data_IF_938477760021
#
_entry.id   IF_938477760021
#
_cell.length_a   1.000
_cell.length_b   1.000
_cell.length_c   1.000
_cell.angle_alpha   90.00
_cell.angle_beta   90.00
_cell.angle_gamma   90.00
#
_symmetry.space_group_name_H-M   'P 1'
#
loop_
_entity.id
_entity.type
_entity.pdbx_description
1 polymer ?
#
# COMPACT_ATOMS: atom_id res chain seq x y z
N UNK A 1 23.21 -2.27 -10.28
CA UNK A 1 23.28 -2.25 -8.77
C UNK A 1 22.75 -0.74 -8.95
N UNK A 2 21.96 -0.68 -7.42
CA UNK A 2 20.85 1.30 -7.99
C UNK A 2 22.43 1.92 -7.44
N UNK A 3 21.78 3.41 -8.05
CA UNK A 3 22.64 4.29 -7.31
C UNK A 3 22.14 4.71 -6.39
N UNK A 4 22.83 5.52 -5.04
CA UNK A 4 22.40 6.23 -4.11
C UNK A 4 21.18 6.92 -4.23
N UNK A 5 20.83 7.66 -5.39
CA UNK A 5 19.67 8.77 -5.19
C UNK A 5 18.04 7.54 -5.87
N UNK A 6 18.73 6.62 -6.87
CA UNK A 6 17.86 5.71 -6.95
C UNK A 6 16.73 4.55 -5.50
N UNK A 7 17.89 4.49 -4.79
CA UNK A 7 17.71 3.94 -3.59
C UNK A 7 16.64 5.00 -2.68
N UNK A 8 17.27 5.97 -2.61
CA UNK A 8 16.31 7.07 -1.75
C UNK A 8 14.87 7.33 -2.28
N UNK A 9 14.95 7.71 -3.50
CA UNK A 9 13.89 7.28 -4.57
C UNK A 9 12.71 6.32 -4.18
N UNK A 10 13.19 5.39 -4.12
CA UNK A 10 11.92 4.63 -3.74
C UNK A 10 11.59 4.18 -2.49
N UNK A 11 12.81 4.53 -0.86
CA UNK A 11 12.67 4.62 -0.11
C UNK A 11 11.46 5.90 0.13
N UNK A 12 11.67 6.73 -0.38
CA UNK A 12 10.70 7.70 -0.64
C UNK A 12 9.01 7.82 -0.95
N UNK A 13 9.50 6.95 -2.03
CA UNK A 13 7.88 6.41 -2.29
C UNK A 13 7.38 5.85 -1.52
N UNK A 14 8.44 4.61 -1.10
CA UNK A 14 7.39 3.98 -0.17
C UNK A 14 6.64 4.31 1.14
N UNK A 15 7.79 5.25 1.62
CA UNK A 15 7.49 6.31 2.55
C UNK A 15 5.86 7.24 2.61
N UNK A 16 5.58 7.39 1.48
CA UNK A 16 4.48 8.88 0.70
C UNK A 16 3.35 7.81 0.71
N UNK A 17 3.73 6.64 -0.28
CA UNK A 17 2.38 5.67 -0.03
C UNK A 17 2.01 5.03 1.51
N UNK A 18 2.97 4.93 2.28
CA UNK A 18 2.65 4.27 4.04
C UNK A 18 1.83 5.22 4.22
N UNK A 19 2.26 6.95 4.30
CA UNK A 19 1.60 7.88 4.91
C UNK A 19 -0.02 7.98 4.22
N UNK A 20 -0.22 8.13 3.13
CA UNK A 20 -0.87 7.95 2.10
C UNK A 20 -2.66 7.01 2.82
N UNK A 21 -1.68 5.64 2.98
CA UNK A 21 -2.32 4.32 3.20
C UNK A 21 -2.73 4.84 4.78
N UNK A 22 -1.92 5.22 5.53
CA UNK A 22 -2.10 5.55 7.01
C UNK A 22 -3.65 7.07 7.34
N UNK A 23 -2.99 7.44 6.52
CA UNK A 23 -4.49 8.54 6.80
C UNK A 23 -5.58 8.07 6.01
N UNK A 24 -5.79 7.36 4.98
CA UNK A 24 -6.88 6.87 4.04
C UNK A 24 -7.62 5.73 5.28
N UNK A 25 -6.88 4.90 5.91
CA UNK A 25 -7.38 3.64 6.77
C UNK A 25 -7.63 4.55 8.41
N UNK A 26 -6.95 5.57 8.68
CA UNK A 26 -7.48 6.03 9.54
C UNK A 26 -9.04 6.76 9.85
N UNK A 27 -9.25 7.80 7.94
CA UNK A 27 -10.49 8.11 7.99
C UNK A 27 -11.33 7.41 8.25
N UNK A 28 -11.32 6.34 7.11
CA UNK A 28 -12.39 4.61 7.44
C UNK A 28 -12.46 4.00 8.62
N UNK A 29 -11.51 4.09 9.62
CA UNK A 29 -11.76 3.14 10.56
C UNK A 29 -12.02 4.06 12.30
N UNK A 30 -11.76 5.05 12.26
CA UNK A 30 -11.57 5.97 13.07
C UNK A 30 -13.36 6.02 14.02
N UNK A 31 -14.33 6.00 13.24
CA UNK A 31 -15.59 5.83 14.06
C UNK A 31 -16.08 4.59 13.06
N UNK A 32 -15.52 3.80 12.67
CA UNK A 32 -15.77 2.35 12.36
C UNK A 32 -16.39 1.70 13.63
N UNK A 33 -17.19 0.94 13.65
CA UNK A 33 -17.76 -0.68 14.81
C UNK A 33 -16.54 -1.73 14.48
N UNK A 34 -15.90 -2.46 15.99
CA UNK A 34 -15.34 -3.53 15.57
C UNK A 34 -13.90 -2.65 16.03
N UNK A 35 -12.64 -3.65 16.53
CA UNK A 35 -10.96 -3.56 16.69
C UNK A 35 -10.52 -3.74 15.42
N UNK A 36 -10.08 -2.48 14.99
CA UNK A 36 -9.14 -1.93 13.21
C UNK A 36 -7.87 -2.05 13.82
N UNK A 37 -7.28 -2.16 14.99
CA UNK A 37 -5.56 -1.52 15.08
C UNK A 37 -5.23 -2.73 14.04
N UNK A 38 -5.20 -3.83 14.09
CA UNK A 38 -4.68 -4.69 12.66
C UNK A 38 -4.30 -4.13 11.59
N UNK A 39 -5.60 -3.72 11.11
CA UNK A 39 -5.47 -2.98 9.75
C UNK A 39 -4.71 -1.64 9.72
N UNK A 40 -4.36 -0.69 10.81
CA UNK A 40 -4.04 0.36 10.99
C UNK A 40 -2.53 0.49 10.91
N UNK A 41 -2.13 -0.75 11.35
CA UNK A 41 -0.50 -1.32 11.22
C UNK A 41 -0.56 -1.72 9.87
N UNK A 42 -1.27 -2.48 9.27
CA UNK A 42 -0.92 -3.53 8.26
C UNK A 42 -1.04 -2.94 6.69
N UNK A 43 -2.20 -2.01 6.88
CA UNK A 43 -2.14 -1.11 5.63
C UNK A 43 -0.65 -0.10 5.35
N UNK A 44 -0.30 0.94 5.90
CA UNK A 44 0.81 1.56 5.80
C UNK A 44 2.00 0.98 5.82
N UNK A 45 2.02 -0.20 6.45
CA UNK A 45 3.14 -1.12 6.21
C UNK A 45 3.25 -1.93 4.68
N UNK A 46 2.04 -2.23 3.91
CA UNK A 46 2.15 -3.52 2.75
C UNK A 46 2.49 -2.08 2.48
N UNK A 47 1.91 -1.10 1.84
CA UNK A 47 2.08 -0.01 1.29
C UNK A 47 3.16 1.04 1.25
N UNK A 48 4.48 0.52 2.31
CA UNK A 48 5.66 0.75 2.16
C UNK A 48 6.17 -0.16 1.35
N UNK A 49 6.38 -1.61 1.73
CA UNK A 49 7.05 -2.40 0.69
C UNK A 49 6.52 -2.32 -0.37
N UNK A 50 5.00 -2.74 -0.93
CA UNK A 50 4.59 -2.38 -2.39
C UNK A 50 5.25 -1.01 -2.87
N UNK A 51 5.17 0.27 -2.18
CA UNK A 51 5.91 1.40 -2.79
C UNK A 51 7.01 1.29 -3.06
N UNK A 52 8.02 0.48 -2.47
CA UNK A 52 9.42 0.68 -2.68
C UNK A 52 9.65 -0.35 -3.88
N UNK A 53 8.94 -1.59 -3.81
CA UNK A 53 9.11 -2.64 -5.17
C UNK A 53 8.33 -2.25 -6.34
N UNK A 54 7.38 -1.58 -6.48
CA UNK A 54 6.69 -1.25 -7.83
C UNK A 54 7.65 0.36 -8.13
N UNK A 55 7.74 1.13 -7.53
CA UNK A 55 8.94 2.29 -7.67
C UNK A 55 10.08 1.83 -8.11
N UNK A 56 10.67 0.94 -7.31
CA UNK A 56 11.94 -0.05 -7.84
C UNK A 56 12.07 -0.54 -9.40
N UNK A 57 11.01 -1.45 -9.29
CA UNK A 57 10.96 -1.75 -11.00
C UNK A 57 10.41 -1.48 -12.10
N UNK A 58 9.64 -0.12 -11.58
CA UNK A 58 8.84 0.23 -12.94
C UNK A 58 9.49 1.56 -13.05
N UNK A 59 9.88 2.36 -12.29
CA UNK A 59 9.91 3.83 -12.35
C UNK A 59 11.99 3.48 -12.45
N UNK A 60 12.36 3.19 -11.43
CA UNK A 60 14.01 3.51 -11.12
C UNK A 60 14.56 2.32 -12.21
N UNK A 61 14.37 0.83 -11.81
CA UNK A 61 14.54 0.45 -13.61
C UNK A 61 14.21 0.56 -14.73
N UNK A 62 13.04 0.85 -14.69
CA UNK A 62 12.61 1.31 -15.91
C UNK A 62 13.13 2.27 -16.68
N UNK A 63 13.69 3.10 -15.41
CA UNK A 63 14.31 4.70 -16.04
C UNK A 63 13.30 6.01 -16.54
N UNK A 64 12.03 5.62 -16.15
CA UNK A 64 10.72 6.50 -16.66
C UNK A 64 10.25 7.25 -15.58
N UNK A 65 10.44 7.92 -14.90
CA UNK A 65 10.05 8.93 -13.65
C UNK A 65 8.14 9.75 -14.81
N UNK A 66 7.87 9.27 -15.84
CA UNK A 66 6.80 10.42 -16.29
C UNK A 66 5.80 10.16 -15.71
N UNK A 67 4.61 10.87 -15.12
CA UNK A 67 3.54 11.40 -14.84
C UNK A 67 2.53 10.42 -15.38
N UNK A 68 1.96 9.45 -16.29
CA UNK A 68 1.61 8.70 -16.27
C UNK A 68 1.75 7.17 -15.82
N UNK A 69 3.19 7.11 -16.42
CA UNK A 69 3.88 6.10 -15.44
C UNK A 69 3.61 6.16 -14.24
N UNK A 70 3.55 7.20 -13.15
CA UNK A 70 3.74 7.33 -11.90
C UNK A 70 1.81 6.87 -11.85
N UNK A 71 1.19 7.34 -12.28
CA UNK A 71 0.17 7.23 -12.27
C UNK A 71 -0.65 5.74 -12.35
N UNK A 72 -0.09 4.68 -13.10
CA UNK A 72 -0.49 3.51 -13.05
C UNK A 72 0.34 2.82 -12.36
N UNK A 73 1.71 2.96 -11.88
CA UNK A 73 2.49 2.53 -10.66
C UNK A 73 1.73 3.14 -9.20
N UNK A 74 0.94 4.24 -8.84
CA UNK A 74 0.67 4.71 -8.28
C UNK A 74 -0.65 3.63 -7.71
N UNK A 75 -1.95 3.43 -8.92
CA UNK A 75 -3.08 3.03 -8.81
C UNK A 75 -2.58 1.45 -8.11
N UNK A 76 -1.61 0.52 -8.87
CA UNK A 76 -1.00 -0.70 -8.78
C UNK A 76 0.15 -1.19 -7.38
N UNK A 77 0.02 0.24 -6.85
CA UNK A 77 0.80 -0.12 -5.43
C UNK A 77 -0.77 -0.04 -4.44
N UNK A 78 -1.47 0.34 -4.82
CA UNK A 78 -2.48 0.60 -3.80
C UNK A 78 -3.41 -0.14 -4.14
N UNK A 79 -3.78 -1.42 -5.36
CA UNK A 79 -4.23 -2.45 -5.75
C UNK A 79 -3.34 -3.63 -4.69
N UNK A 80 -2.35 -3.67 -5.30
CA UNK A 80 -1.75 -4.81 -4.22
C UNK A 80 -1.54 -4.47 -2.59
N UNK A 81 -1.58 -3.51 -1.85
CA UNK A 81 -1.76 -3.67 -0.87
C UNK A 81 -3.01 -3.74 -0.42
N UNK A 82 -4.02 -3.93 -0.73
CA UNK A 82 -5.07 -4.13 -0.41
C UNK A 82 -5.23 -5.84 -0.02
N UNK A 83 -4.89 -7.17 -0.62
CA UNK A 83 -4.70 -8.61 0.38
C UNK A 83 -3.55 -8.67 1.20
N UNK A 84 -2.53 -7.38 0.90
CA UNK A 84 -1.70 -7.87 1.82
C UNK A 84 -1.81 -7.06 3.22
N UNK A 85 -2.77 -6.06 2.90
CA UNK A 85 -3.00 -5.49 3.82
C UNK A 85 -4.03 -6.22 4.85
N UNK A 86 -5.05 -6.69 4.58
CA UNK A 86 -5.90 -7.77 5.07
C UNK A 86 -4.63 -9.18 5.54
N UNK A 87 -4.72 -9.36 4.59
CA UNK A 87 -3.35 -10.45 5.30
C UNK A 87 -2.58 -10.77 6.85
N UNK A 88 -1.85 -9.17 6.60
CA UNK A 88 -0.92 -8.55 7.50
C UNK A 88 -2.20 -8.24 8.79
N UNK A 89 -3.32 -8.22 8.91
CA UNK A 89 -4.01 -7.68 9.89
C UNK A 89 -5.11 -8.77 10.66
N UNK A 90 -4.99 -9.79 9.43
CA UNK A 90 -5.43 -11.15 10.08
C UNK A 90 -4.10 -12.17 10.99
N UNK A 91 -2.81 -11.40 10.56
CA UNK A 91 -1.48 -12.15 11.29
C UNK A 91 -1.21 -11.29 12.26
N UNK A 92 -1.61 -9.89 12.06
CA UNK A 92 -0.83 -8.76 13.36
C UNK A 92 -2.06 -9.62 14.77
N UNK A 93 -3.72 -10.14 14.57
CA UNK A 93 -4.26 -10.33 15.50
C UNK A 93 -3.82 -12.01 15.91
N UNK A 94 -3.91 -12.49 15.08
CA UNK A 94 -3.02 -14.35 15.22
C UNK A 94 -1.65 -14.13 16.17
N UNK A 95 -0.74 -13.35 15.27
CA UNK A 95 0.50 -12.77 16.54
C UNK A 95 0.46 -12.48 17.81
N UNK A 96 -0.91 -11.44 18.10
CA UNK A 96 -1.06 -10.85 18.92
C UNK A 96 -1.96 -11.80 20.36
N UNK A 97 -2.38 -13.05 19.73
CA UNK A 97 -3.22 -14.20 20.75
C UNK A 97 -4.87 -13.93 20.51
N UNK A 98 -5.14 -12.90 20.26
CA UNK A 98 -6.49 -12.69 20.01
C UNK A 98 -7.82 -14.12 19.48
N UNK A 99 -8.28 -14.36 20.59
CA UNK A 99 -9.47 -15.38 20.62
C UNK A 99 -10.13 -15.31 18.88
N UNK A 100 -10.46 -16.76 18.68
CA UNK A 100 -11.23 -16.49 17.39
C UNK A 100 -10.28 -15.98 15.93
N UNK A 101 -9.22 -15.78 15.74
CA UNK A 101 -8.71 -15.58 14.93
C UNK A 101 -8.37 -16.57 13.83
N UNK A 102 -8.21 -15.79 12.59
CA UNK A 102 -8.12 -17.46 11.23
C UNK A 102 -6.34 -17.79 12.11
N UNK A 103 -6.05 -19.10 11.70
CA UNK A 103 -4.30 -18.95 11.58
C UNK A 103 -3.82 -18.52 10.14
N UNK A 104 -2.32 -18.73 9.86
CA UNK A 104 -2.05 -18.12 8.94
C UNK A 104 -2.19 -18.62 7.62
N UNK A 105 -2.60 -19.58 7.38
CA UNK A 105 -2.99 -20.25 6.34
C UNK A 105 -4.49 -20.17 5.54
N UNK A 106 -5.36 -20.00 7.14
CA UNK A 106 -6.88 -20.17 6.33
C UNK A 106 -6.93 -18.38 6.19
N UNK A 107 -5.87 -17.78 6.55
CA UNK A 107 -5.75 -16.14 6.50
C UNK A 107 -5.38 -15.79 5.01
N UNK A 108 -5.15 -17.15 4.61
CA UNK A 108 -4.44 -16.43 2.87
C UNK A 108 -5.71 -16.10 2.06
N UNK A 109 -6.44 -17.21 2.18
CA UNK A 109 -7.93 -17.20 0.99
C UNK A 109 -9.32 -16.18 1.92
N UNK A 110 -8.94 -16.27 3.11
CA UNK A 110 -9.57 -15.11 3.75
C UNK A 110 -9.08 -13.77 4.03
N UNK A 111 -7.84 -13.30 3.43
CA UNK A 111 -7.22 -12.06 3.21
C UNK A 111 -7.93 -11.27 2.08
N UNK A 112 -7.45 -12.48 0.90
CA UNK A 112 -7.95 -12.31 -0.14
C UNK A 112 -9.24 -12.01 -0.96
N UNK A 113 -10.49 -12.83 -0.12
CA UNK A 113 -12.03 -12.25 -0.28
C UNK A 113 -12.05 -10.93 0.28
N UNK A 114 -11.75 -10.79 1.63
CA UNK A 114 -11.67 -9.66 2.22
C UNK A 114 -11.18 -7.89 1.07
N UNK A 115 -9.98 -8.38 0.87
CA UNK A 115 -9.40 -7.63 -0.20
C UNK A 115 -10.36 -7.32 -1.60
N UNK A 116 -10.87 -8.21 -1.38
CA UNK A 116 -12.17 -8.21 -3.33
C UNK A 116 -13.10 -6.92 -2.69
N UNK A 117 -13.81 -7.45 -1.72
CA UNK A 117 -14.74 -6.65 -0.72
C UNK A 117 -14.26 -5.37 -0.66
N UNK A 118 -13.15 -5.21 -0.34
CA UNK A 118 -12.67 -3.92 0.17
C UNK A 118 -12.21 -2.63 -1.21
N UNK A 119 -11.88 -3.70 -2.02
CA UNK A 119 -11.90 -2.97 -3.47
C UNK A 119 -13.05 -2.82 -4.08
N UNK A 120 -14.26 -3.72 -3.69
CA UNK A 120 -16.00 -2.84 -4.05
C UNK A 120 -16.07 -1.59 -3.21
N UNK A 121 -15.73 -1.93 -2.26
CA UNK A 121 -16.39 -0.18 -1.79
C UNK A 121 -15.41 0.63 -0.90
N UNK A 122 -13.99 0.30 -1.15
CA UNK A 122 -13.26 1.57 -1.07
C UNK A 122 -12.30 1.86 -1.91
N UNK A 123 -12.20 0.35 -2.84
CA UNK A 123 -10.74 0.81 -3.86
C UNK A 123 -11.41 2.09 -5.10
N UNK A 124 -12.28 2.08 -5.20
CA UNK A 124 -12.85 3.74 -6.03
C UNK A 124 -12.14 4.81 -5.62
N UNK A 125 -11.81 4.74 -4.30
CA UNK A 125 -11.31 6.08 -3.71
C UNK A 125 -9.67 5.94 -3.63
N UNK A 126 -9.47 4.58 -2.93
CA UNK A 126 -7.90 4.40 -3.01
C UNK A 126 -6.92 3.94 -3.82
N UNK A 127 -7.33 3.68 -5.08
CA UNK A 127 -7.08 3.74 -6.34
C UNK A 127 -6.30 5.29 -6.94
N UNK A 128 -7.90 5.78 -7.10
CA UNK A 128 -7.60 6.86 -7.84
C UNK A 128 -6.08 7.72 -6.73
N UNK A 129 -6.65 7.85 -5.17
CA UNK A 129 -5.59 8.94 -4.19
C UNK A 129 -4.03 7.57 -4.82
N UNK A 130 -4.03 6.56 -4.87
CA UNK A 130 -2.48 6.21 -4.88
C UNK A 130 -2.00 6.03 -6.28
N UNK A 131 -2.94 6.50 -7.36
CA UNK A 131 -2.47 7.01 -8.63
C UNK A 131 -2.17 8.53 -8.80
N UNK A 132 -3.06 9.39 -7.94
CA UNK A 132 -2.44 11.08 -7.58
C UNK A 132 -1.24 11.12 -6.87
N UNK A 133 -0.91 10.63 -6.28
CA UNK A 133 0.24 10.13 -5.13
C UNK A 133 1.64 9.39 -5.90
N UNK A 134 1.46 8.92 -6.87
CA UNK A 134 2.46 8.23 -7.71
C UNK A 134 2.68 8.67 -8.64
N UNK A 135 1.22 9.96 -9.38
CA UNK A 135 2.07 11.07 -10.09
C UNK A 135 2.90 12.19 -9.57
N UNK A 136 2.29 12.84 -8.51
CA UNK A 136 3.00 13.42 -7.90
C UNK A 136 4.53 13.49 -7.68
N UNK A 137 4.62 11.89 -7.04
CA UNK A 137 5.99 11.22 -6.92
C UNK A 137 6.55 11.55 -7.90
N UNK A 138 6.02 10.82 -8.93
CA UNK A 138 7.09 10.83 -10.59
C UNK A 138 7.36 12.22 -10.99
N UNK A 139 6.45 13.29 -11.14
CA UNK A 139 6.74 14.58 -11.13
C UNK A 139 7.53 15.26 -10.44
N UNK A 140 7.90 14.92 -9.01
CA UNK A 140 9.26 15.22 -7.91
C UNK A 140 10.15 15.04 -8.26
N UNK A 141 10.27 13.33 -8.80
CA UNK A 141 11.20 12.48 -9.39
C UNK A 141 12.15 13.04 -10.73
N UNK A 142 11.04 13.35 -11.32
CA UNK A 142 11.52 14.38 -12.91
C UNK A 142 12.38 15.62 -12.56
N UNK A 143 11.61 16.15 -11.29
CA UNK A 143 12.01 17.41 -11.29
C UNK A 143 13.55 17.56 -10.70
N UNK A 144 13.69 16.53 -9.72
CA UNK A 144 14.83 16.72 -8.18
C UNK A 144 15.36 15.65 -8.44
N UNK A 145 15.09 14.61 -9.13
CA UNK A 145 15.90 13.05 -9.41
C UNK A 145 17.55 13.59 -10.36
#
# INVERSE_FOLDING_TARGET
MFSKKAVLWMFLAGLVFALAAFVCSYLFLKDAVGDWRGMLVAAPLTAFVCGIVCWGIFIVRGQKAGFWRGVWVGALVALLSHPLAWYGSILYFYLSGEPHTLNPIEGILAGLFYALVSLIFVGWLTLPVGAVVGSLLAYAQTRWG
#
